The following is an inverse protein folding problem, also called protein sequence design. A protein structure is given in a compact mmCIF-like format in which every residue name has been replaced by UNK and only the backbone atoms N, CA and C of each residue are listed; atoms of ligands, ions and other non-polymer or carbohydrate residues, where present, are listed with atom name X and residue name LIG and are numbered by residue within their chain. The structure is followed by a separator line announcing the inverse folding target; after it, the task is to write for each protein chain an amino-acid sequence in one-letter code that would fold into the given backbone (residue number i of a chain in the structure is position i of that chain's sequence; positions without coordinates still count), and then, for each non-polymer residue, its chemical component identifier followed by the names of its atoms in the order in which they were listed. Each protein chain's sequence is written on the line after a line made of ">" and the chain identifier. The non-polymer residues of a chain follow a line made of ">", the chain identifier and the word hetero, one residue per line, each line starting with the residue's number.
data_IF_131489840480
#
_entry.id   IF_131489840480
#
_cell.length_a   1.000
_cell.length_b   1.000
_cell.length_c   1.000
_cell.angle_alpha   90.00
_cell.angle_beta   90.00
_cell.angle_gamma   90.00
#
_symmetry.space_group_name_H-M   'P 1'
#
loop_
_entity.id
_entity.type
_entity.pdbx_description
1 polymer ?
#
# COMPACT_ATOMS: atom_id res chain seq x y z
N UNK A 1 18.97 -13.22 18.17
CA UNK A 1 17.93 -12.38 18.37
C UNK A 1 18.49 -11.23 18.33
N UNK A 2 19.11 -10.67 19.60
CA UNK A 2 19.87 -9.10 19.77
C UNK A 2 20.67 -8.87 18.65
N UNK A 3 21.10 -9.78 18.23
CA UNK A 3 22.06 -9.38 16.46
C UNK A 3 21.79 -9.29 15.46
N UNK A 4 20.25 -9.57 15.86
CA UNK A 4 19.14 -9.62 14.02
C UNK A 4 18.20 -8.03 14.11
N UNK A 5 18.34 -7.20 15.49
CA UNK A 5 17.78 -5.92 15.82
C UNK A 5 19.00 -5.08 15.70
N UNK A 6 20.15 -5.60 15.99
CA UNK A 6 21.46 -4.13 15.97
C UNK A 6 21.40 -3.70 14.37
N UNK A 7 21.12 -4.14 13.75
CA UNK A 7 21.31 -3.14 12.42
C UNK A 7 19.79 -2.08 11.91
N UNK A 8 18.33 -2.30 12.61
CA UNK A 8 17.89 -1.58 12.94
C UNK A 8 18.16 -0.20 14.09
N UNK A 9 18.66 -0.41 14.89
CA UNK A 9 18.88 0.42 16.46
C UNK A 9 20.42 1.04 15.63
N UNK A 10 20.71 0.54 14.59
CA UNK A 10 22.34 1.32 14.82
C UNK A 10 21.74 2.20 12.87
N UNK A 11 20.46 2.12 12.59
CA UNK A 11 19.62 3.01 11.50
C UNK A 11 19.22 3.88 12.19
N UNK A 12 18.62 3.79 12.91
CA UNK A 12 17.63 4.41 14.16
C UNK A 12 18.52 5.70 14.91
N UNK A 13 20.30 5.29 15.66
CA UNK A 13 21.00 5.71 16.00
C UNK A 13 21.60 7.14 15.02
N UNK A 14 22.33 6.57 14.23
CA UNK A 14 22.89 7.20 13.03
C UNK A 14 22.19 8.14 12.35
N UNK A 15 21.02 7.63 11.65
CA UNK A 15 19.81 8.61 10.82
C UNK A 15 18.92 9.26 12.01
N UNK A 16 19.20 10.02 13.12
CA UNK A 16 18.03 11.07 13.90
C UNK A 16 17.57 11.33 13.05
N UNK A 17 17.47 11.96 12.17
CA UNK A 17 16.58 13.13 11.25
C UNK A 17 15.60 11.84 10.48
N UNK A 18 16.27 10.80 10.14
CA UNK A 18 15.00 9.70 9.39
C UNK A 18 13.92 9.02 10.30
N UNK A 19 14.50 9.32 12.10
CA UNK A 19 13.90 8.26 13.18
C UNK A 19 12.81 8.90 13.52
N UNK A 20 13.08 10.48 13.92
CA UNK A 20 12.27 11.58 13.90
C UNK A 20 11.35 11.76 13.19
N UNK A 21 11.31 11.72 11.93
CA UNK A 21 10.61 11.68 11.14
C UNK A 21 9.68 10.42 10.63
N UNK A 22 10.31 9.46 11.00
CA UNK A 22 9.34 7.89 11.19
C UNK A 22 8.65 7.94 12.08
N UNK A 23 8.90 8.60 13.55
CA UNK A 23 8.40 8.12 14.84
C UNK A 23 6.77 9.10 14.48
N UNK A 24 7.19 10.28 14.58
CA UNK A 24 6.12 11.52 14.32
C UNK A 24 5.04 10.75 13.48
N UNK A 25 5.34 11.13 12.17
CA UNK A 25 4.73 10.20 10.96
C UNK A 25 3.80 8.60 11.35
N UNK A 26 4.68 7.88 12.13
CA UNK A 26 4.13 6.61 12.27
C UNK A 26 2.87 7.14 13.64
N UNK A 27 3.02 8.05 14.18
CA UNK A 27 2.58 8.01 15.82
C UNK A 27 0.80 9.05 15.00
N UNK A 28 1.18 9.75 13.95
CA UNK A 28 0.23 10.47 13.15
C UNK A 28 -0.96 9.67 12.59
N UNK A 29 -0.34 8.62 11.48
CA UNK A 29 -0.64 7.55 10.75
C UNK A 29 -1.98 6.72 11.69
N UNK A 30 -1.04 6.63 12.95
CA UNK A 30 -2.31 5.61 13.65
C UNK A 30 -3.13 6.57 14.31
N UNK A 31 -3.07 7.79 14.47
CA UNK A 31 -4.03 8.83 15.10
C UNK A 31 -5.27 9.05 13.50
N UNK A 32 -4.89 8.85 12.82
CA UNK A 32 -5.48 8.84 11.46
C UNK A 32 -6.74 7.64 11.30
N UNK A 33 -6.46 6.70 11.61
CA UNK A 33 -6.95 5.59 11.34
C UNK A 33 -7.68 5.21 12.82
N UNK A 34 -7.36 5.14 13.64
CA UNK A 34 -8.31 5.63 14.94
C UNK A 34 -9.31 6.39 14.70
N UNK A 35 -9.35 7.56 14.21
CA UNK A 35 -10.38 8.99 13.47
C UNK A 35 -10.96 8.29 12.70
N UNK A 36 -10.49 7.52 11.57
CA UNK A 36 -11.56 6.91 10.40
C UNK A 36 -12.04 6.05 10.98
N UNK A 37 -11.84 4.84 11.85
CA UNK A 37 -12.70 3.81 12.17
C UNK A 37 -13.40 4.55 13.48
N UNK A 38 -13.45 5.14 14.25
CA UNK A 38 -14.30 6.11 15.11
C UNK A 38 -15.31 6.99 14.59
N UNK A 39 -15.45 7.43 13.38
CA UNK A 39 -15.90 7.89 12.62
C UNK A 39 -16.81 7.30 11.77
N UNK A 40 -16.45 5.96 11.05
CA UNK A 40 -17.16 5.11 10.39
C UNK A 40 -18.38 4.55 11.47
N UNK A 41 -17.97 4.48 12.93
CA UNK A 41 -18.64 3.47 13.92
C UNK A 41 -19.61 4.96 13.69
N UNK A 42 -19.49 6.17 13.79
CA UNK A 42 -20.14 6.60 14.54
C UNK A 42 -21.20 7.42 13.23
N UNK A 43 -20.72 7.11 11.79
CA UNK A 43 -21.73 7.28 10.80
C UNK A 43 -23.11 6.14 10.69
N UNK A 44 -22.53 5.00 10.88
CA UNK A 44 -23.04 3.84 11.25
C UNK A 44 -24.32 3.87 12.49
N UNK A 45 -23.98 4.51 13.28
CA UNK A 45 -24.68 4.43 14.54
C UNK A 45 -25.88 5.51 14.76
N UNK A 46 -25.47 6.41 13.44
CA UNK A 46 -26.32 7.47 13.48
C UNK A 46 -27.33 7.21 12.66
N UNK A 47 -27.01 6.26 11.66
CA UNK A 47 -27.46 6.26 10.04
C UNK A 47 -28.03 5.36 9.97
N UNK A 48 -28.14 3.78 10.24
CA UNK A 48 -28.46 2.33 10.79
C UNK A 48 -28.12 1.95 8.80
N UNK A 49 -27.37 2.72 8.32
CA UNK A 49 -27.07 2.51 6.62
C UNK A 49 -26.02 2.57 6.15
N UNK A 50 -25.83 1.28 5.46
CA UNK A 50 -24.03 0.46 4.90
C UNK A 50 -23.99 1.71 4.02
N UNK A 51 -25.46 1.85 3.16
CA UNK A 51 -24.82 3.05 2.25
C UNK A 51 -24.37 4.32 2.56
N UNK A 52 -24.46 5.18 3.70
CA UNK A 52 -23.83 6.19 4.16
C UNK A 52 -22.25 5.67 4.23
N UNK A 53 -22.48 4.25 5.02
CA UNK A 53 -20.82 4.02 5.31
C UNK A 53 -19.71 3.85 3.76
N UNK A 54 -20.43 3.16 2.94
CA UNK A 54 -19.79 3.01 1.50
C UNK A 54 -19.74 4.41 0.99
N UNK A 55 -20.68 5.25 1.41
CA UNK A 55 -19.92 6.89 1.09
C UNK A 55 -18.70 7.40 1.75
N UNK A 56 -18.82 6.93 2.95
CA UNK A 56 -17.58 7.37 3.48
C UNK A 56 -16.45 7.07 2.92
N UNK A 57 -16.44 5.69 2.86
CA UNK A 57 -15.20 5.00 2.33
C UNK A 57 -15.05 5.42 0.83
N UNK A 58 -15.95 5.82 -0.08
CA UNK A 58 -15.47 6.14 -1.16
C UNK A 58 -14.95 7.43 -1.35
N UNK A 59 -15.55 8.74 -0.38
CA UNK A 59 -14.92 9.68 -0.42
C UNK A 59 -13.61 9.50 0.40
N UNK A 60 -13.07 8.90 1.45
CA UNK A 60 -11.26 8.53 1.70
C UNK A 60 -10.91 8.15 0.91
N UNK A 61 -11.20 7.17 0.09
CA UNK A 61 -10.30 7.01 -1.19
C UNK A 61 -10.16 7.33 -2.58
N UNK A 62 -11.66 8.00 -2.91
CA UNK A 62 -11.15 8.37 -4.71
C UNK A 62 -10.87 9.77 -5.27
N UNK A 63 -10.76 10.84 -4.12
CA UNK A 63 -10.13 11.65 -4.19
C UNK A 63 -8.58 11.59 -4.19
N UNK A 64 -8.56 10.60 -3.61
CA UNK A 64 -6.70 10.57 -3.09
C UNK A 64 -6.17 10.17 -4.35
N UNK A 65 -6.46 9.33 -5.32
CA UNK A 65 -6.54 8.49 -6.66
C UNK A 65 -6.27 9.63 -7.59
N UNK A 66 -7.63 10.46 -7.65
CA UNK A 66 -7.62 11.24 -8.61
C UNK A 66 -6.63 12.25 -8.39
N UNK A 67 -6.00 12.91 -7.47
CA UNK A 67 -5.36 14.07 -7.37
C UNK A 67 -3.94 13.70 -7.30
N UNK A 68 -3.51 12.18 -7.43
CA UNK A 68 -1.69 11.37 -7.04
C UNK A 68 -1.47 12.22 -8.55
N UNK A 69 -1.65 12.14 -9.81
CA UNK A 69 -0.60 12.98 -10.74
C UNK A 69 -0.20 14.06 -10.29
N UNK A 70 -1.41 15.12 -10.00
CA UNK A 70 -1.12 16.55 -9.95
C UNK A 70 0.20 16.41 -8.80
N UNK A 71 -0.11 16.40 -7.92
CA UNK A 71 0.49 16.04 -6.62
C UNK A 71 1.69 15.75 -6.63
N UNK A 72 2.84 14.97 -7.94
CA UNK A 72 3.64 14.14 -7.96
C UNK A 72 4.64 15.36 -8.65
N UNK A 73 3.82 16.06 -9.26
CA UNK A 73 4.53 17.31 -10.45
C UNK A 73 4.34 18.38 -9.12
N UNK A 74 4.08 18.42 -8.28
CA UNK A 74 3.83 19.96 -7.33
C UNK A 74 4.69 19.29 -6.50
N UNK A 75 4.91 18.06 -5.87
CA UNK A 75 5.95 17.43 -4.79
C UNK A 75 7.42 18.28 -5.15
N UNK A 76 7.90 17.45 -6.77
CA UNK A 76 9.26 18.06 -6.88
C UNK A 76 9.41 19.49 -7.12
N UNK A 77 8.54 19.80 -7.28
CA UNK A 77 8.76 21.75 -7.39
C UNK A 77 8.85 22.33 -6.08
N UNK A 78 8.56 21.83 -4.77
CA UNK A 78 8.00 22.52 -3.53
C UNK A 78 9.31 21.52 -2.47
N UNK A 79 9.69 22.29 -1.40
CA UNK A 79 9.96 21.65 -0.68
C UNK A 79 9.46 20.64 0.45
N UNK A 80 9.92 19.26 0.08
CA UNK A 80 9.02 17.96 0.60
C UNK A 80 8.69 17.61 1.91
N UNK A 81 9.51 18.58 2.84
CA UNK A 81 9.67 18.69 4.19
C UNK A 81 8.07 19.56 4.49
N UNK A 82 8.03 21.00 3.46
CA UNK A 82 6.74 21.96 3.76
C UNK A 82 5.30 21.47 3.21
N UNK A 83 5.98 20.37 2.49
CA UNK A 83 4.66 20.01 1.80
C UNK A 83 3.56 18.74 2.81
N UNK A 84 4.54 17.80 3.14
CA UNK A 84 4.37 17.12 4.87
C UNK A 84 3.66 17.76 5.99
N UNK A 85 4.54 19.16 6.28
CA UNK A 85 4.22 19.79 7.38
C UNK A 85 3.20 20.44 6.76
N UNK A 86 2.77 21.27 5.69
CA UNK A 86 1.30 21.66 5.29
C UNK A 86 -0.16 20.94 5.63
N UNK A 87 0.31 19.59 4.87
CA UNK A 87 -0.37 18.75 4.74
C UNK A 87 -1.13 18.29 6.77
N UNK A 88 0.15 17.87 7.22
CA UNK A 88 -0.25 17.47 8.70
C UNK A 88 -1.09 18.47 9.23
N UNK A 89 -0.63 19.86 9.65
CA UNK A 89 -1.34 20.98 9.54
C UNK A 89 -3.02 21.10 9.15
N UNK A 90 -3.09 20.56 7.96
CA UNK A 90 -4.13 20.75 7.27
C UNK A 90 -5.30 20.14 7.76
N UNK A 91 -4.63 18.90 7.99
CA UNK A 91 -5.34 17.18 8.77
C UNK A 91 -5.67 17.33 9.80
N UNK A 92 -5.00 18.27 10.82
CA UNK A 92 -5.14 18.17 12.13
C UNK A 92 -6.12 19.33 12.25
N UNK A 93 -6.44 20.54 11.36
CA UNK A 93 -7.39 21.60 11.22
C UNK A 93 -8.72 21.22 11.14
N UNK A 94 -8.88 19.67 9.73
CA UNK A 94 -9.73 19.31 9.52
C UNK A 94 -10.21 18.35 10.96
N UNK A 95 -9.74 17.76 11.23
CA UNK A 95 -9.77 16.84 12.88
C UNK A 95 -10.27 17.80 14.17
N UNK A 96 -9.69 18.79 14.13
CA UNK A 96 -10.39 19.94 15.24
C UNK A 96 -11.48 20.23 14.82
N UNK A 97 -12.33 21.07 13.59
CA UNK A 97 -13.39 21.31 13.11
C UNK A 97 -14.17 20.24 13.40
N UNK A 98 -13.77 18.94 13.11
CA UNK A 98 -14.74 18.14 13.27
C UNK A 98 -15.14 17.97 15.14
N UNK A 99 -13.90 17.97 15.67
CA UNK A 99 -14.09 17.80 17.43
C UNK A 99 -14.96 19.26 17.70
N UNK A 100 -14.12 20.35 17.24
CA UNK A 100 -15.54 21.48 17.62
C UNK A 100 -16.78 21.05 16.94
N UNK A 101 -17.10 20.93 16.33
CA UNK A 101 -18.68 20.25 15.66
C UNK A 101 -19.30 19.09 16.10
N UNK A 102 -18.61 18.51 16.69
CA UNK A 102 -19.33 17.42 17.90
C UNK A 102 -19.52 17.86 19.16
N UNK A 103 -18.22 18.49 19.33
CA UNK A 103 -18.93 19.15 21.00
C UNK A 103 -19.88 20.20 20.96
N UNK A 104 -19.99 20.83 20.12
CA UNK A 104 -20.88 21.71 20.22
C UNK A 104 -22.44 20.88 19.28
N UNK A 105 -22.58 19.63 19.54
CA UNK A 105 -23.63 19.32 18.93
C UNK A 105 -24.20 19.84 17.20
N UNK A 106 -23.39 19.53 16.52
CA UNK A 106 -23.59 20.42 15.31
C UNK A 106 -23.17 19.72 14.05
N UNK A 107 -22.48 18.46 14.35
CA UNK A 107 -21.65 17.66 13.80
C UNK A 107 -22.96 17.13 12.77
N UNK A 108 -22.79 16.95 11.64
CA UNK A 108 -23.50 16.35 10.62
C UNK A 108 -23.02 15.70 9.58
N UNK A 109 -23.97 14.53 9.44
CA UNK A 109 -23.32 13.63 8.41
C UNK A 109 -22.99 14.32 7.47
N UNK A 110 -22.90 15.19 6.39
CA UNK A 110 -21.92 15.56 5.31
C UNK A 110 -20.75 16.19 5.63
N UNK A 111 -20.47 16.65 7.14
CA UNK A 111 -18.90 17.31 7.32
C UNK A 111 -18.45 16.20 7.01
N UNK A 112 -18.26 14.68 7.93
CA UNK A 112 -17.95 13.70 7.79
C UNK A 112 -17.37 13.12 6.66
N UNK A 113 -18.02 13.64 5.29
CA UNK A 113 -17.88 13.41 3.73
C UNK A 113 -17.15 14.18 3.02
N UNK A 114 -17.05 15.54 3.89
CA UNK A 114 -16.45 16.74 3.50
C UNK A 114 -14.98 16.18 4.15
N UNK A 115 -14.94 15.97 5.08
CA UNK A 115 -13.48 15.82 5.90
C UNK A 115 -12.81 14.63 5.33
N UNK A 116 -13.58 13.72 5.02
CA UNK A 116 -13.33 12.56 4.45
C UNK A 116 -12.14 12.81 3.31
N UNK A 117 -13.39 13.48 2.38
CA UNK A 117 -12.79 13.82 1.48
C UNK A 117 -11.12 15.17 1.55
N UNK A 118 -11.14 15.68 2.08
CA UNK A 118 -10.02 16.37 2.40
C UNK A 118 -9.11 15.83 3.36
N UNK A 119 -9.38 14.68 3.90
CA UNK A 119 -8.14 13.83 4.34
C UNK A 119 -7.78 13.01 3.48
N UNK A 120 -8.41 12.41 2.68
CA UNK A 120 -8.00 11.78 1.34
C UNK A 120 -6.52 12.58 0.46
N UNK A 121 -7.57 14.10 0.28
CA UNK A 121 -6.35 14.78 -0.77
C UNK A 121 -4.67 15.09 0.46
N UNK A 122 -5.25 15.21 1.36
CA UNK A 122 -3.67 15.54 2.37
C UNK A 122 -2.77 14.38 2.18
N UNK A 123 -3.80 13.05 2.35
CA UNK A 123 -3.32 11.56 2.63
C UNK A 123 -2.23 11.65 1.28
N UNK A 124 -2.80 11.70 0.31
CA UNK A 124 -2.09 11.75 -1.11
C UNK A 124 -0.93 12.60 -0.93
N UNK A 125 -0.52 13.96 -0.65
CA UNK A 125 0.66 14.70 -0.57
C UNK A 125 1.23 14.70 0.14
N UNK A 126 1.00 14.01 1.33
CA UNK A 126 2.09 13.33 2.69
C UNK A 126 2.60 11.29 2.13
N UNK A 127 1.76 10.97 1.27
CA UNK A 127 2.16 9.83 1.13
C UNK A 127 3.49 10.22 -0.08
N UNK A 128 3.08 10.81 -1.29
CA UNK A 128 4.05 11.13 -2.20
C UNK A 128 5.32 11.73 -1.95
N UNK A 129 5.37 12.84 -0.86
CA UNK A 129 6.35 14.02 -0.39
C UNK A 129 7.52 12.49 0.55
N UNK A 130 6.44 11.99 1.73
CA UNK A 130 7.25 10.97 2.34
C UNK A 130 8.17 9.93 1.50
N UNK A 131 7.41 9.48 0.46
CA UNK A 131 7.75 8.40 -0.46
C UNK A 131 9.54 9.08 -1.24
N UNK A 132 9.12 10.31 -1.48
CA UNK A 132 10.42 11.34 -2.53
C UNK A 132 11.21 11.53 -1.62
N UNK A 133 11.33 12.20 0.22
CA UNK A 133 11.90 12.23 0.93
C UNK A 133 13.01 11.17 1.32
N UNK A 134 12.42 10.13 1.71
CA UNK A 134 13.15 8.87 2.26
C UNK A 134 14.75 8.80 1.78
N UNK A 135 14.74 8.60 0.45
CA UNK A 135 16.03 8.16 -0.05
C UNK A 135 17.01 9.46 -0.09
N UNK A 136 16.47 10.74 0.48
CA UNK A 136 17.18 11.87 0.60
C UNK A 136 17.73 11.90 2.10
N UNK A 137 16.70 11.02 3.33
CA UNK A 137 17.49 11.52 4.30
C UNK A 137 18.31 9.59 4.57
N UNK A 138 18.43 8.62 4.37
CA UNK A 138 18.77 7.75 4.38
C UNK A 138 20.06 7.03 3.29
N UNK A 139 21.02 6.88 3.60
CA UNK A 139 21.65 5.91 2.67
C UNK A 139 21.22 5.26 1.63
N UNK A 140 21.94 4.65 0.54
CA UNK A 140 21.63 3.98 -0.48
C UNK A 140 20.85 2.71 0.10
N UNK A 141 22.07 2.23 0.72
CA UNK A 141 22.24 0.42 1.37
C UNK A 141 21.08 0.13 2.27
N UNK A 142 20.42 1.44 2.99
CA UNK A 142 19.39 1.50 3.93
C UNK A 142 17.67 1.95 3.74
N UNK A 143 18.06 2.11 1.96
CA UNK A 143 16.63 2.36 1.69
C UNK A 143 15.57 1.20 1.93
N UNK A 144 15.64 -0.40 1.81
CA UNK A 144 14.73 -0.95 1.64
C UNK A 144 14.45 -1.18 3.40
N UNK A 145 15.64 -1.10 4.27
CA UNK A 145 15.42 -0.81 5.48
C UNK A 145 14.21 0.18 5.73
N UNK A 146 14.18 1.13 5.80
CA UNK A 146 13.73 2.48 6.00
C UNK A 146 12.25 1.98 5.16
N UNK A 147 12.27 1.99 4.11
CA UNK A 147 10.91 1.09 3.88
C UNK A 147 10.36 -0.14 4.55
N UNK A 148 11.10 -0.87 4.80
CA UNK A 148 10.15 -1.51 5.70
C UNK A 148 9.59 -1.38 7.02
N UNK A 149 10.55 -0.18 7.93
CA UNK A 149 9.96 0.52 8.90
C UNK A 149 8.80 1.14 8.64
N UNK A 150 8.67 1.66 7.32
CA UNK A 150 7.58 2.62 6.97
C UNK A 150 6.54 1.89 6.61
N UNK A 151 6.59 0.47 6.15
CA UNK A 151 5.59 -0.14 6.46
C UNK A 151 5.09 -0.76 7.39
N UNK A 152 6.44 -1.34 8.59
CA UNK A 152 5.85 -1.78 9.90
C UNK A 152 4.80 -0.65 10.66
N UNK A 153 5.42 0.79 10.79
CA UNK A 153 4.50 1.66 10.55
C UNK A 153 2.73 1.38 10.76
N UNK A 154 2.65 1.15 9.15
CA UNK A 154 1.17 1.16 8.11
C UNK A 154 0.71 -0.57 8.90
N UNK A 155 1.08 -1.77 8.88
CA UNK A 155 1.16 -2.68 9.89
C UNK A 155 0.41 -3.12 10.89
N UNK A 156 1.26 -2.15 11.85
CA UNK A 156 0.88 -1.68 13.12
C UNK A 156 -0.46 -1.18 13.60
N UNK A 157 -0.43 -0.09 12.69
CA UNK A 157 -1.64 0.94 12.32
C UNK A 157 -2.80 0.56 12.17
N UNK A 158 -2.64 -0.78 10.70
CA UNK A 158 -3.97 -1.40 10.21
C UNK A 158 -4.36 -2.48 11.46
N UNK A 159 -3.41 -3.09 12.49
CA UNK A 159 -3.76 -4.22 12.88
C UNK A 159 -4.64 -3.95 14.36
N UNK A 160 -3.86 -2.81 15.27
CA UNK A 160 -3.97 -2.06 16.39
C UNK A 160 -5.21 -0.94 16.39
N UNK A 161 -5.46 0.07 15.36
CA UNK A 161 -5.99 0.85 15.35
C UNK A 161 -7.64 0.73 15.82
N UNK A 162 -8.08 -0.94 14.78
CA UNK A 162 -9.65 -0.74 14.97
C UNK A 162 -10.02 -1.62 16.58
N UNK A 163 -8.90 -2.20 16.89
CA UNK A 163 -8.73 -2.59 18.46
C UNK A 163 -8.59 -1.37 19.45
N UNK A 164 -7.85 -0.73 19.33
CA UNK A 164 -7.74 0.29 20.44
C UNK A 164 -8.84 1.45 20.14
N UNK A 165 -9.49 1.67 18.40
CA UNK A 165 -10.43 2.56 18.61
C UNK A 165 -11.39 1.84 19.44
N UNK A 166 -11.65 0.81 19.22
CA UNK A 166 -13.19 0.16 20.25
C UNK A 166 -13.14 0.49 21.06
N UNK A 167 -11.73 0.09 21.67
CA UNK A 167 -11.58 0.55 23.40
C UNK A 167 -12.12 1.51 23.68
N UNK A 168 -10.96 3.06 22.86
CA UNK A 168 -10.78 4.18 23.62
C UNK A 168 -12.12 4.64 23.02
N UNK A 169 -13.17 4.72 22.58
CA UNK A 169 -14.54 5.05 21.92
C UNK A 169 -15.62 5.12 23.34
N UNK A 170 -15.62 3.44 23.71
CA UNK A 170 -15.79 3.46 25.17
C UNK A 170 -15.36 4.37 26.33
N UNK A 171 -14.11 4.89 26.20
CA UNK A 171 -13.49 5.37 27.39
C UNK A 171 -13.71 7.09 27.27
N UNK A 172 -12.86 7.09 25.86
CA UNK A 172 -12.80 8.74 26.02
C UNK A 172 -14.36 9.17 24.66
N UNK A 173 -14.81 8.66 24.15
CA UNK A 173 -16.03 8.73 23.18
C UNK A 173 -15.28 9.15 21.58
N UNK A 174 -16.12 9.56 20.56
CA UNK A 174 -15.51 9.90 19.48
C UNK A 174 -14.69 11.50 20.17
N UNK A 175 -15.34 12.46 20.14
CA UNK A 175 -14.45 13.62 20.81
C UNK A 175 -13.14 13.54 21.19
N UNK A 176 -12.53 12.06 22.42
CA UNK A 176 -11.55 12.29 22.13
C UNK A 176 -10.83 11.35 21.55
N UNK A 177 -11.12 10.26 20.55
CA UNK A 177 -10.37 10.14 19.43
C UNK A 177 -9.74 11.24 18.73
N UNK A 178 -10.63 12.11 18.21
CA UNK A 178 -10.98 13.04 17.26
C UNK A 178 -9.53 14.00 17.89
N UNK A 179 -9.50 14.50 19.51
CA UNK A 179 -8.30 15.35 20.23
C UNK A 179 -6.82 14.34 20.08
N UNK A 180 -7.20 12.91 20.19
CA UNK A 180 -6.07 12.10 20.02
C UNK A 180 -5.16 12.37 18.64
N UNK A 181 -6.03 12.02 17.70
CA UNK A 181 -5.13 12.65 16.22
C UNK A 181 -4.47 13.75 15.91
N UNK A 182 -5.90 14.86 16.67
CA UNK A 182 -5.68 16.08 16.53
C UNK A 182 -3.88 15.71 17.02
N UNK A 183 -4.05 15.22 17.94
CA UNK A 183 -2.66 15.90 19.26
C UNK A 183 -1.41 14.92 18.49
N UNK A 184 -1.40 14.01 17.47
CA UNK A 184 -0.53 13.11 17.27
C UNK A 184 0.37 13.72 15.74
N UNK A 185 -0.89 14.70 15.06
CA UNK A 185 -0.71 15.78 14.32
C UNK A 185 0.26 17.26 14.75
N UNK A 186 0.02 17.19 15.42
CA UNK A 186 0.68 18.88 16.82
C UNK A 186 2.22 17.71 16.35
N UNK A 187 2.06 16.55 17.40
CA UNK A 187 3.67 15.75 17.41
C UNK A 187 4.30 15.82 16.30
N UNK A 188 3.60 15.04 15.25
CA UNK A 188 4.09 15.37 13.73
C UNK A 188 4.91 16.44 13.52
N UNK A 189 3.88 17.26 13.04
CA UNK A 189 4.55 18.89 12.81
C UNK A 189 5.99 18.98 13.44
N UNK A 190 5.51 19.03 14.76
CA UNK A 190 6.67 19.45 16.19
C UNK A 190 8.15 18.56 15.54
N UNK A 191 7.78 17.34 15.21
CA UNK A 191 9.24 16.55 15.08
C UNK A 191 9.54 17.37 13.67
N UNK A 192 8.65 17.33 12.56
CA UNK A 192 9.62 18.11 11.29
C UNK A 192 10.05 19.08 11.89
N UNK A 193 9.92 19.89 12.55
CA UNK A 193 10.40 21.43 12.53
C UNK A 193 11.98 21.27 13.23
N UNK A 194 12.15 20.49 13.52
CA UNK A 194 13.73 19.70 14.02
C UNK A 194 14.18 18.96 13.27
N UNK A 195 13.71 18.71 12.15
CA UNK A 195 14.18 17.60 11.08
C UNK A 195 14.74 17.97 9.68
N UNK A 196 16.22 18.25 9.48
CA UNK A 196 16.48 19.06 7.98
C UNK A 196 16.29 17.80 6.77
N UNK A 197 15.74 17.68 5.65
CA UNK A 197 15.35 17.19 4.46
C UNK A 197 16.61 18.13 3.88
N UNK A 198 17.60 17.20 2.98
CA UNK A 198 18.17 17.44 2.15
C UNK A 198 17.30 17.94 0.76
N UNK A 199 17.28 19.17 -0.14
CA UNK A 199 16.40 19.07 -1.12
C UNK A 199 17.50 19.13 -2.43
N UNK A 200 16.68 18.45 -3.12
CA UNK A 200 17.10 18.36 -5.06
C UNK A 200 17.62 20.07 -5.25
N UNK A 201 18.41 19.85 -5.81
CA UNK A 201 18.31 21.52 -6.89
C UNK A 201 17.33 21.43 -8.26
N UNK A 202 16.79 22.17 -7.52
CA UNK A 202 15.56 22.53 -8.11
C UNK A 202 15.90 22.73 -9.92
N UNK A 203 15.39 22.61 -10.75
CA UNK A 203 15.62 22.93 -12.29
C UNK A 203 14.61 24.36 -12.25
N UNK A 204 15.57 25.45 -12.36
CA UNK A 204 14.63 26.48 -12.58
C UNK A 204 14.11 26.58 -13.95
N UNK A 205 13.99 25.90 -14.80
CA UNK A 205 13.47 26.16 -16.21
C UNK A 205 12.30 25.63 -16.59
N UNK A 206 11.22 25.46 -15.46
CA UNK A 206 9.95 24.94 -15.52
C UNK A 206 8.96 25.53 -15.78
N UNK A 207 8.04 25.48 -17.05
CA UNK A 207 6.82 25.80 -17.20
C UNK A 207 5.94 25.93 -16.33
N UNK A 208 5.28 26.99 -15.72
CA UNK A 208 4.22 27.55 -14.59
C UNK A 208 2.65 27.42 -14.94
N UNK A 209 2.10 26.64 -14.58
CA UNK A 209 0.88 26.02 -14.94
C UNK A 209 0.10 25.07 -15.17
N UNK A 210 -1.01 24.26 -15.60
CA UNK A 210 -2.06 23.38 -15.62
C UNK A 210 -0.83 22.74 -16.89
N UNK A 211 -0.76 23.22 -17.84
CA UNK A 211 0.50 22.79 -18.75
C UNK A 211 1.63 22.10 -18.51
N UNK A 212 1.98 22.79 -17.46
CA UNK A 212 3.36 22.35 -16.90
C UNK A 212 3.32 20.62 -16.35
N UNK A 213 2.38 20.71 -15.46
CA UNK A 213 2.10 19.07 -14.87
C UNK A 213 1.75 18.63 -16.19
N UNK A 214 0.49 18.53 -16.95
CA UNK A 214 0.53 17.42 -18.31
C UNK A 214 1.83 17.25 -18.58
N UNK A 215 3.08 18.06 -18.84
CA UNK A 215 4.33 17.74 -19.27
C UNK A 215 5.11 17.29 -18.62
N UNK A 216 4.81 17.28 -17.24
CA UNK A 216 5.79 16.81 -15.58
C UNK A 216 4.85 15.20 -15.83
N UNK A 217 3.98 14.99 -16.30
CA UNK A 217 3.45 13.43 -16.20
C UNK A 217 3.61 12.71 -17.88
N UNK A 218 3.98 13.70 -18.49
CA UNK A 218 4.54 12.89 -19.83
C UNK A 218 6.00 12.65 -19.73
N UNK A 219 6.78 13.74 -18.80
CA UNK A 219 8.01 13.61 -18.75
C UNK A 219 8.46 12.66 -17.71
N UNK A 220 7.22 12.14 -16.57
CA UNK A 220 7.86 10.56 -15.92
C UNK A 220 7.27 9.75 -16.63
N UNK A 221 6.58 9.80 -17.56
CA UNK A 221 6.64 9.03 -18.58
C UNK A 221 7.41 8.26 -19.70
N UNK A 222 7.97 9.26 -20.14
CA UNK A 222 9.30 9.24 -21.23
C UNK A 222 10.41 8.47 -20.22
N UNK A 223 10.43 8.98 -19.34
CA UNK A 223 11.54 8.33 -17.85
C UNK A 223 11.63 7.48 -17.52
N UNK A 224 9.93 6.76 -17.30
CA UNK A 224 9.62 4.80 -17.18
C UNK A 224 9.81 4.30 -18.65
N UNK A 225 9.54 4.77 -19.82
CA UNK A 225 9.45 4.03 -20.87
C UNK A 225 10.69 3.87 -21.59
N UNK A 226 11.43 4.92 -21.58
CA UNK A 226 13.12 4.76 -21.72
C UNK A 226 13.96 4.25 -21.11
N UNK A 227 13.66 3.03 -19.94
CA UNK A 227 14.00 1.87 -19.48
C UNK A 227 13.55 0.83 -19.47
N UNK A 228 13.48 -0.33 -19.77
CA UNK A 228 12.40 -1.61 -20.55
C UNK A 228 12.29 -2.66 -18.96
N UNK A 229 12.95 -1.91 -18.17
CA UNK A 229 12.71 -2.64 -17.31
C UNK A 229 12.39 -1.88 -15.85
N UNK A 230 11.80 -0.57 -16.11
CA UNK A 230 11.09 0.03 -15.11
C UNK A 230 9.41 -0.93 -16.13
N UNK A 231 9.39 -0.92 -17.43
CA UNK A 231 8.48 -1.01 -18.15
C UNK A 231 7.48 -1.97 -17.57
N UNK A 232 8.70 -3.31 -17.56
CA UNK A 232 7.90 -4.25 -17.32
C UNK A 232 7.76 -4.50 -15.86
N UNK A 233 8.69 -3.63 -14.80
CA UNK A 233 8.39 -3.42 -13.68
C UNK A 233 6.70 -3.20 -13.32
N UNK A 234 6.28 -2.12 -14.02
CA UNK A 234 5.33 -0.87 -13.71
C UNK A 234 4.18 -1.90 -14.10
N UNK A 235 4.22 -2.81 -15.38
CA UNK A 235 3.29 -3.83 -15.69
C UNK A 235 3.42 -4.69 -15.09
N UNK A 236 4.21 -5.66 -14.47
CA UNK A 236 3.81 -6.97 -13.47
C UNK A 236 3.20 -6.07 -12.27
N UNK A 237 3.90 -5.16 -11.85
CA UNK A 237 2.77 -4.55 -10.46
C UNK A 237 1.67 -4.00 -10.83
N UNK A 238 1.25 -3.52 -11.72
CA UNK A 238 -0.08 -3.11 -12.33
C UNK A 238 -1.26 -4.72 -11.92
N UNK A 239 -0.48 -5.18 -12.49
CA UNK A 239 -1.24 -6.86 -12.51
C UNK A 239 -1.43 -7.33 -11.38
N UNK A 240 -0.15 -7.11 -10.71
CA UNK A 240 -0.02 -7.19 -9.17
C UNK A 240 -1.26 -6.78 -8.35
N UNK A 241 -1.14 -5.38 -8.42
CA UNK A 241 -2.46 -4.52 -7.63
C UNK A 241 -3.82 -4.77 -8.02
N UNK A 242 -3.84 -5.15 -9.11
CA UNK A 242 -5.00 -5.80 -10.20
C UNK A 242 -6.01 -6.91 -9.23
N UNK A 243 -4.90 -7.85 -8.83
CA UNK A 243 -4.89 -9.80 -7.97
C UNK A 243 -5.47 -8.77 -6.88
N UNK A 244 -4.59 -8.02 -6.10
CA UNK A 244 -4.52 -7.36 -5.07
C UNK A 244 -6.28 -6.62 -4.55
N UNK A 245 -6.49 -6.25 -5.49
CA UNK A 245 -8.19 -5.84 -5.59
C UNK A 245 -8.79 -6.65 -5.67
N UNK A 246 -8.69 -8.04 -6.29
CA UNK A 246 -9.84 -8.98 -6.39
C UNK A 246 -9.87 -9.43 -5.28
N UNK A 247 -8.70 -10.03 -4.83
CA UNK A 247 -8.40 -10.69 -3.16
C UNK A 247 -8.75 -9.91 -1.94
N UNK A 248 -8.94 -8.56 -2.36
CA UNK A 248 -9.17 -7.76 -1.05
C UNK A 248 -10.60 -7.40 -0.73
N UNK A 249 -11.74 -7.85 -2.14
CA UNK A 249 -12.93 -8.12 -1.79
C UNK A 249 -13.72 -9.15 -1.87
N UNK A 250 -12.79 -10.48 -2.22
CA UNK A 250 -13.40 -11.81 -2.24
C UNK A 250 -12.95 -12.05 -0.97
N UNK A 251 -11.33 -12.42 0.09
CA UNK A 251 -11.34 -12.34 0.75
C UNK A 251 -12.36 -12.95 2.43
N UNK A 252 -13.11 -11.81 2.43
CA UNK A 252 -13.89 -12.10 3.22
C UNK A 252 -15.09 -12.68 3.35
N UNK A 253 -15.77 -13.06 2.08
CA UNK A 253 -17.06 -13.58 1.84
C UNK A 253 -16.78 -14.80 1.46
N UNK A 254 -15.58 -15.27 1.04
CA UNK A 254 -14.98 -17.05 0.96
C UNK A 254 -14.53 -16.97 2.36
N UNK A 255 -14.32 -16.54 3.59
CA UNK A 255 -14.22 -17.35 4.85
C UNK A 255 -15.66 -17.13 5.55
N UNK A 256 -16.34 -16.10 5.10
CA UNK A 256 -17.53 -15.97 5.79
C UNK A 256 -18.97 -17.41 5.19
N UNK A 257 -18.53 -17.63 4.51
CA UNK A 257 -19.11 -18.89 3.02
C UNK A 257 -19.31 -20.20 4.29
N UNK A 258 -18.09 -20.51 5.10
CA UNK A 258 -18.16 -21.76 5.77
C UNK A 258 -17.49 -21.66 7.31
N UNK A 259 -17.03 -20.25 7.77
CA UNK A 259 -16.78 -19.80 8.94
C UNK A 259 -17.59 -19.19 9.54
N UNK A 260 -17.12 -19.32 11.20
CA UNK A 260 -18.06 -18.34 12.00
C UNK A 260 -17.37 -16.92 11.74
N UNK A 261 -18.16 -16.16 12.38
CA UNK A 261 -17.60 -14.66 12.49
C UNK A 261 -16.66 -14.31 13.27
N UNK A 262 -16.45 -15.37 14.22
CA UNK A 262 -15.37 -15.18 15.45
C UNK A 262 -13.82 -16.07 14.77
N UNK A 263 -13.97 -17.06 13.81
CA UNK A 263 -13.37 -17.34 13.28
C UNK A 263 -12.47 -16.56 12.05
N UNK A 264 -13.40 -15.55 11.43
CA UNK A 264 -13.01 -14.97 10.51
C UNK A 264 -12.26 -13.85 11.44
N UNK A 265 -12.58 -12.81 12.52
CA UNK A 265 -11.44 -12.16 13.26
C UNK A 265 -10.30 -13.21 13.72
N UNK A 266 -10.21 -13.96 14.02
CA UNK A 266 -8.71 -14.79 14.00
C UNK A 266 -8.14 -15.44 13.06
N UNK A 267 -8.54 -15.30 11.88
CA UNK A 267 -7.79 -15.38 10.49
C UNK A 267 -7.08 -14.22 10.45
N UNK A 268 -8.20 -13.20 10.54
CA UNK A 268 -7.48 -11.58 10.12
C UNK A 268 -6.22 -11.19 10.83
N UNK A 269 -6.68 -11.60 12.15
CA UNK A 269 -5.48 -11.54 13.62
C UNK A 269 -4.62 -11.99 12.89
N UNK A 270 -3.76 -12.83 12.55
CA UNK A 270 -2.92 -13.92 12.07
C UNK A 270 -2.68 -13.01 10.87
N UNK A 271 -3.55 -12.32 9.92
CA UNK A 271 -2.83 -12.04 8.56
C UNK A 271 -2.35 -10.84 9.22
N UNK A 272 -2.70 -10.33 9.77
CA UNK A 272 -2.22 -8.75 10.38
C UNK A 272 -0.55 -8.87 11.28
N UNK A 273 -0.54 -10.35 12.19
CA UNK A 273 0.54 -11.10 12.51
C UNK A 273 1.64 -11.06 11.29
N UNK A 274 1.34 -11.90 10.35
CA UNK A 274 1.94 -11.83 9.18
C UNK A 274 2.51 -10.57 8.67
N UNK A 275 1.63 -9.33 8.19
CA UNK A 275 2.14 -8.39 7.77
C UNK A 275 3.02 -7.30 8.72
N UNK A 276 3.16 -7.66 10.10
CA UNK A 276 4.36 -6.94 11.09
C UNK A 276 5.66 -8.04 10.99
N UNK A 277 4.85 -9.68 11.13
CA UNK A 277 6.09 -10.43 10.87
C UNK A 277 6.79 -9.61 9.61
N UNK A 278 6.77 -9.80 8.38
CA UNK A 278 7.15 -9.25 7.13
C UNK A 278 7.85 -8.11 7.06
N UNK A 279 7.11 -7.16 7.98
CA UNK A 279 7.29 -5.98 7.79
C UNK A 279 9.00 -5.97 8.34
N UNK A 280 8.98 -6.40 9.90
CA UNK A 280 10.01 -6.65 10.31
C UNK A 280 11.08 -7.42 10.04
N UNK A 281 10.28 -8.41 8.97
CA UNK A 281 11.84 -9.30 8.22
C UNK A 281 12.32 -8.43 7.20
N UNK A 282 11.52 -7.44 6.37
CA UNK A 282 11.99 -6.59 5.39
C UNK A 282 13.15 -5.08 5.94
N UNK A 283 12.66 -4.49 7.35
CA UNK A 283 13.30 -4.03 8.14
C UNK A 283 14.68 -4.50 8.65
N UNK A 284 14.83 -5.62 8.76
CA UNK A 284 16.10 -6.68 9.53
C UNK A 284 17.24 -6.77 8.18
N UNK A 285 16.17 -7.74 7.16
CA UNK A 285 17.56 -7.78 5.92
C UNK A 285 17.30 -6.60 5.27
N UNK A 286 16.85 -5.67 4.63
CA UNK A 286 16.80 -4.46 3.97
C UNK A 286 16.75 -4.69 2.47
N UNK A 287 16.59 -5.75 2.11
CA UNK A 287 16.31 -5.97 0.62
C UNK A 287 17.55 -6.27 0.02
N UNK A 288 17.20 -6.90 -1.31
CA UNK A 288 18.79 -7.06 -2.30
C UNK A 288 18.97 -5.42 -2.73
N UNK A 289 20.03 -4.06 -2.78
CA UNK A 289 20.27 -3.48 -3.73
C UNK A 289 20.67 -3.33 -5.17
N UNK A 290 21.28 -4.90 -5.08
CA UNK A 290 21.59 -4.65 -6.44
C UNK A 290 20.88 -6.32 -7.47
N UNK A 291 19.75 -6.59 -6.57
CA UNK A 291 19.00 -7.51 -7.98
C UNK A 291 17.27 -7.21 -7.83
N UNK A 292 16.85 -7.24 -8.71
CA UNK A 292 15.39 -7.32 -8.88
C UNK A 292 14.53 -8.47 -8.57
N UNK A 293 15.74 -9.49 -8.29
CA UNK A 293 14.80 -11.12 -8.21
C UNK A 293 14.26 -11.32 -7.28
N UNK A 294 14.31 -10.69 -5.45
CA UNK A 294 13.44 -11.26 -4.40
C UNK A 294 12.30 -10.46 -4.65
N UNK A 295 11.47 -9.57 -5.60
CA UNK A 295 10.44 -9.45 -5.60
C UNK A 295 9.59 -10.39 -6.22
N UNK A 296 10.68 -10.60 -6.98
CA UNK A 296 9.80 -12.27 -8.15
C UNK A 296 9.51 -13.06 -7.02
N UNK A 297 10.58 -13.28 -5.88
CA UNK A 297 10.93 -14.85 -5.37
C UNK A 297 9.55 -14.82 -4.43
N UNK A 298 9.39 -13.51 -3.81
CA UNK A 298 7.90 -12.74 -2.95
C UNK A 298 6.86 -12.86 -3.56
N UNK A 299 6.96 -12.53 -4.71
CA UNK A 299 5.52 -11.85 -5.12
C UNK A 299 5.15 -13.66 -5.57
N UNK A 300 5.99 -14.77 -6.51
CA UNK A 300 5.79 -16.01 -6.27
C UNK A 300 5.20 -16.57 -5.22
N UNK A 301 5.86 -16.71 -4.10
CA UNK A 301 5.46 -16.88 -2.87
C UNK A 301 3.96 -16.69 -2.14
N UNK A 302 3.87 -15.36 -2.77
CA UNK A 302 2.60 -14.53 -2.44
C UNK A 302 1.16 -15.64 -3.39
N UNK A 303 1.80 -15.69 -4.59
CA UNK A 303 0.70 -16.37 -5.35
C UNK A 303 0.43 -17.85 -4.45
N UNK A 304 1.75 -18.59 -4.09
CA UNK A 304 1.35 -19.75 -3.48
C UNK A 304 0.64 -19.71 -2.53
N UNK A 305 1.01 -18.34 -1.46
CA UNK A 305 -0.34 -18.60 -0.32
C UNK A 305 -1.45 -18.23 -1.15
N UNK A 306 -1.57 -17.68 -1.98
CA UNK A 306 -3.16 -17.58 -2.64
C UNK A 306 -3.67 -18.75 -2.96
N UNK A 307 -3.04 -19.51 -3.70
CA UNK A 307 -3.10 -21.02 -3.99
C UNK A 307 -3.80 -21.49 -2.40
N UNK A 308 -2.74 -21.58 -1.92
CA UNK A 308 -3.28 -22.52 -0.31
C UNK A 308 -4.71 -22.06 0.14
N UNK A 309 -4.95 -20.64 -0.14
CA UNK A 309 -6.19 -19.87 0.72
C UNK A 309 -7.09 -20.42 0.17
N UNK A 310 -7.33 -20.71 -1.53
CA UNK A 310 -8.34 -20.61 -2.08
C UNK A 310 -8.53 -22.42 -2.36
N UNK A 311 -7.86 -23.66 -2.02
CA UNK A 311 -7.70 -24.55 -2.84
C UNK A 311 -8.47 -25.04 -1.76
N UNK A 312 -9.44 -25.49 -0.29
CA UNK A 312 -9.89 -25.77 0.52
C UNK A 312 -10.78 -24.64 1.18
N UNK A 313 -12.51 -25.33 1.61
CA UNK A 313 -12.67 -24.59 2.91
C UNK A 313 -12.67 -24.97 4.52
N UNK A 314 -11.08 -24.66 4.48
CA UNK A 314 -10.27 -25.48 5.86
C UNK A 314 -9.58 -24.54 6.79
N UNK A 315 -10.51 -24.03 7.69
CA UNK A 315 -9.70 -22.75 8.38
C UNK A 315 -7.99 -23.20 8.80
N UNK A 316 -7.59 -24.23 8.92
CA UNK A 316 -5.97 -24.31 9.31
C UNK A 316 -5.52 -23.83 7.92
N UNK A 317 -6.07 -24.32 5.94
CA UNK A 317 -5.30 -24.21 5.44
C UNK A 317 -5.64 -22.92 4.86
N UNK A 318 -6.19 -22.30 5.04
CA UNK A 318 -6.70 -20.74 4.82
C UNK A 318 -5.72 -19.73 5.85
N UNK A 319 -5.79 -20.53 6.90
CA UNK A 319 -5.16 -19.42 7.32
C UNK A 319 -3.43 -19.51 7.63
N UNK A 320 -3.14 -20.62 7.04
CA UNK A 320 -1.51 -20.21 6.46
C UNK A 320 -1.18 -20.29 5.16
N UNK A 321 -2.24 -20.04 4.18
CA UNK A 321 -2.24 -19.50 2.71
C UNK A 321 -2.55 -17.52 3.20
N UNK A 322 -3.35 -17.06 3.87
CA UNK A 322 -3.30 -15.76 4.25
C UNK A 322 -2.01 -15.46 5.55
N UNK A 323 -1.36 -16.20 6.13
CA UNK A 323 -0.08 -15.47 7.20
C UNK A 323 0.96 -15.58 5.92
N UNK A 324 0.85 -16.75 5.17
CA UNK A 324 1.63 -16.38 3.83
C UNK A 324 1.74 -14.95 2.87
N UNK A 325 0.69 -14.71 2.43
CA UNK A 325 0.18 -13.81 1.36
C UNK A 325 0.66 -12.23 2.12
N UNK A 326 0.11 -11.92 3.65
CA UNK A 326 0.40 -10.81 4.25
C UNK A 326 1.84 -10.47 5.06
N UNK A 327 2.39 -12.02 5.22
CA UNK A 327 3.80 -11.85 5.60
C UNK A 327 4.72 -11.73 3.78
N UNK A 328 4.23 -11.69 2.87
CA UNK A 328 5.19 -11.10 1.79
C UNK A 328 4.87 -9.97 1.29
N UNK A 329 3.09 -9.71 1.69
CA UNK A 329 2.98 -8.20 1.20
C UNK A 329 4.05 -7.29 1.29
N UNK A 330 4.17 -6.73 2.44
CA UNK A 330 5.24 -5.61 3.05
C UNK A 330 6.49 -6.10 2.61
N UNK A 331 6.89 -7.03 1.97
CA UNK A 331 8.27 -7.63 1.74
C UNK A 331 8.16 -7.06 0.37
N UNK A 332 7.63 -7.53 -0.87
CA UNK A 332 7.53 -6.97 -1.87
C UNK A 332 6.74 -5.42 -2.20
N UNK A 333 5.77 -4.70 -1.01
CA UNK A 333 6.16 -3.01 -1.07
C UNK A 333 7.08 -2.99 -0.92
N UNK A 334 7.95 -3.01 0.18
CA UNK A 334 8.90 -2.40 -0.12
C UNK A 334 10.27 -2.35 -1.04
N UNK A 335 10.58 -4.07 -1.11
CA UNK A 335 10.95 -3.94 -2.15
C UNK A 335 10.96 -3.68 -3.68
N UNK A 336 9.82 -3.09 -3.64
CA UNK A 336 9.11 -2.35 -5.43
C UNK A 336 9.65 -0.80 -5.12
N UNK A 337 9.10 -0.20 -3.82
CA UNK A 337 9.26 1.32 -3.71
C UNK A 337 11.27 1.43 -3.74
N UNK A 338 11.94 0.22 -3.02
CA UNK A 338 13.18 0.49 -2.78
C UNK A 338 13.62 0.58 -4.33
N UNK A 339 13.63 -0.61 -5.56
CA UNK A 339 13.91 -0.15 -6.79
C UNK A 339 13.69 1.18 -7.73
N UNK A 340 12.01 1.67 -7.17
CA UNK A 340 11.88 2.66 -8.39
C UNK A 340 12.88 4.02 -7.16
N UNK A 341 12.51 4.14 -5.92
CA UNK A 341 13.61 4.82 -5.40
C UNK A 341 14.97 5.18 -5.54
N UNK A 342 15.72 3.91 -5.96
CA UNK A 342 17.18 3.58 -6.26
C UNK A 342 17.15 4.19 -7.86
N UNK A 343 16.46 3.83 -8.74
CA UNK A 343 16.23 4.08 -10.50
C UNK A 343 16.22 5.15 -10.70
N UNK A 344 15.30 5.97 -9.52
CA UNK A 344 14.66 7.45 -10.20
C UNK A 344 15.89 8.19 -9.83
N UNK A 345 16.17 9.08 -10.45
CA UNK A 345 16.57 10.71 -9.69
C UNK A 345 16.04 11.12 -8.96
N UNK A 346 16.10 11.45 -7.63
CA UNK A 346 16.02 12.00 -6.62
C UNK A 346 14.64 13.93 -7.41
N UNK A 347 15.38 14.40 -8.10
CA UNK A 347 14.86 15.42 -8.98
C UNK A 347 13.12 15.71 -9.55
N UNK A 348 12.89 13.93 -9.99
CA UNK A 348 12.01 13.65 -11.17
C UNK A 348 11.07 12.58 -10.15
N UNK A 349 11.69 12.06 -8.85
CA UNK A 349 10.56 10.64 -8.05
C UNK A 349 9.32 11.07 -7.84
N UNK A 350 9.41 12.33 -7.12
CA UNK A 350 7.87 12.67 -7.17
C UNK A 350 6.61 12.46 -8.24
N UNK A 351 7.16 12.81 -9.75
CA UNK A 351 6.20 12.33 -10.98
C UNK A 351 6.24 11.15 -11.03
N UNK A 352 7.25 10.12 -10.99
CA UNK A 352 7.30 8.58 -11.27
C UNK A 352 6.60 7.77 -10.35
N UNK A 353 6.74 8.19 -9.10
CA UNK A 353 6.29 7.79 -8.06
C UNK A 353 4.52 7.94 -8.09
N UNK A 354 3.96 9.07 -8.63
CA UNK A 354 2.75 9.83 -8.58
C UNK A 354 2.03 8.90 -9.66
N UNK A 355 2.78 8.69 -10.81
CA UNK A 355 2.18 8.14 -11.88
C UNK A 355 2.01 6.32 -11.73
N UNK A 356 2.78 5.36 -11.00
CA UNK A 356 3.47 4.39 -10.23
C UNK A 356 2.00 4.30 -10.05
N UNK A 357 2.03 4.85 -8.55
CA UNK A 357 0.75 5.06 -7.84
C UNK A 357 -0.42 4.93 -8.28
N UNK A 358 -0.85 5.95 -9.54
CA UNK A 358 -2.25 6.19 -10.66
C UNK A 358 -1.80 4.51 -11.53
N UNK A 359 -1.41 4.06 -12.08
CA UNK A 359 -1.78 3.23 -12.85
C UNK A 359 -1.77 2.11 -11.83
N UNK A 360 -1.39 1.13 -10.54
CA UNK A 360 -1.06 0.72 -9.76
C UNK A 360 -2.96 0.91 -8.58
N UNK A 361 -2.96 1.72 -8.46
CA UNK A 361 -3.91 2.42 -8.39
C UNK A 361 -5.60 1.77 -9.28
N UNK A 362 -5.14 2.18 -10.18
CA UNK A 362 -6.29 2.08 -11.31
C UNK A 362 -6.66 0.28 -11.07
N UNK A 363 -5.42 -0.51 -11.39
CA UNK A 363 -5.52 -1.82 -11.13
C UNK A 363 -6.04 -2.35 -9.81
N UNK A 364 -5.88 -2.06 -8.71
CA UNK A 364 -6.73 -2.20 -7.36
C UNK A 364 -8.27 -1.41 -7.24
N UNK A 365 -8.37 -0.76 -8.51
CA UNK A 365 -10.13 -0.46 -8.61
C UNK A 365 -10.49 -1.17 -9.93
N UNK A 366 -9.89 -1.80 -10.82
CA UNK A 366 -10.88 -2.29 -11.76
C UNK A 366 -10.82 -4.12 -10.78
N UNK A 367 -9.61 -4.39 -10.03
CA UNK A 367 -9.80 -5.55 -9.37
C UNK A 367 -11.03 -5.62 -8.61
N UNK A 368 -10.99 -4.16 -7.67
CA UNK A 368 -12.38 -4.51 -7.08
C UNK A 368 -13.62 -4.57 -7.45
N UNK A 369 -13.84 -3.42 -8.91
CA UNK A 369 -14.85 -4.16 -10.31
C UNK A 369 -15.67 -5.07 -9.77
N UNK A 370 -14.20 -5.53 -10.51
CA UNK A 370 -14.21 -6.97 -11.41
C UNK A 370 -14.72 -8.35 -10.46
N UNK A 371 -14.20 -8.08 -9.26
CA UNK A 371 -14.16 -9.43 -8.12
C UNK A 371 -15.48 -9.92 -8.12
N UNK A 372 -17.16 -9.21 -8.39
CA UNK A 372 -18.29 -9.53 -7.81
C UNK A 372 -18.84 -10.42 -9.30
N UNK A 373 -18.68 -9.70 -10.41
CA UNK A 373 -18.91 -10.31 -11.76
C UNK A 373 -17.91 -11.80 -12.16
N UNK A 374 -16.86 -11.70 -11.59
CA UNK A 374 -16.08 -12.93 -11.72
C UNK A 374 -16.70 -13.66 -10.63
N UNK A 375 -16.32 -13.55 -9.30
CA UNK A 375 -16.98 -14.33 -8.50
C UNK A 375 -18.56 -14.83 -8.68
N UNK A 376 -19.23 -14.11 -8.28
CA UNK A 376 -21.16 -14.88 -8.40
C UNK A 376 -21.40 -14.78 -9.76
N UNK A 377 -21.11 -14.13 -11.13
CA UNK A 377 -21.72 -13.65 -12.17
C UNK A 377 -21.46 -15.22 -13.01
N UNK A 378 -19.95 -15.78 -12.46
CA UNK A 378 -19.30 -16.87 -13.53
C UNK A 378 -19.27 -17.81 -12.66
N UNK A 379 -18.20 -17.90 -11.67
CA UNK A 379 -17.34 -18.94 -10.89
C UNK A 379 -18.00 -19.70 -10.04
N UNK A 380 -19.11 -19.16 -9.39
CA UNK A 380 -19.73 -19.24 -8.30
C UNK A 380 -20.77 -20.72 -9.19
N UNK A 381 -21.63 -20.37 -9.91
CA UNK A 381 -22.54 -21.08 -10.52
C UNK A 381 -21.84 -22.50 -11.59
N UNK A 382 -20.87 -22.45 -12.01
CA UNK A 382 -20.21 -22.95 -12.64
C UNK A 382 -19.20 -24.37 -11.68
N UNK A 383 -19.15 -23.82 -10.48
CA UNK A 383 -18.45 -24.80 -9.29
C UNK A 383 -19.94 -25.00 -8.22
N UNK A 384 -21.57 -24.79 -8.43
CA UNK A 384 -22.65 -25.54 -7.63
C UNK A 384 -22.02 -26.85 -8.08
N UNK A 385 -23.17 -27.74 -7.43
CA UNK A 385 -23.64 -29.21 -7.64
C UNK A 385 -23.72 -29.40 -8.55
N UNK A 386 -24.35 -29.40 -9.73
CA UNK A 386 -24.85 -29.16 -11.36
C UNK A 386 -23.84 -28.20 -12.00
N UNK A 387 -22.78 -27.84 -11.90
CA UNK A 387 -22.17 -26.48 -12.19
C UNK A 387 -21.19 -27.18 -13.60
N UNK A 388 -20.86 -26.62 -14.46
CA UNK A 388 -19.84 -26.83 -15.79
C UNK A 388 -18.38 -27.78 -14.91
N UNK A 389 -18.03 -27.15 -13.77
CA UNK A 389 -16.40 -27.47 -13.25
C UNK A 389 -16.85 -28.67 -12.31
N UNK A 390 -18.07 -29.03 -11.42
CA UNK A 390 -18.27 -29.67 -10.89
C UNK A 390 -17.89 -30.65 -10.59
N UNK A 391 -17.51 -31.22 -11.90
CA UNK A 391 -17.14 -33.08 -12.10
C UNK A 391 -15.93 -32.94 -12.83
N UNK A 392 -15.05 -31.51 -12.58
CA UNK A 392 -13.55 -31.42 -12.75
C UNK A 392 -12.74 -30.86 -11.62
N UNK A 393 -13.05 -29.36 -11.90
CA UNK A 393 -12.38 -28.90 -11.05
C UNK A 393 -13.07 -29.22 -9.95
N UNK A 394 -14.56 -29.09 -9.21
CA UNK A 394 -15.00 -29.38 -7.86
C UNK A 394 -14.53 -30.67 -7.28
N UNK A 395 -13.92 -31.79 -8.10
CA UNK A 395 -13.29 -32.61 -7.07
C UNK A 395 -11.86 -32.05 -6.36
N UNK A 396 -11.39 -31.29 -7.10
CA UNK A 396 -10.07 -30.50 -6.43
C UNK A 396 -10.37 -29.71 -5.34
N UNK A 397 -11.46 -28.87 -5.35
CA UNK A 397 -11.64 -27.63 -4.69
C UNK A 397 -13.14 -27.71 -3.85
N UNK A 398 -13.63 -28.73 -3.65
CA UNK A 398 -15.06 -29.09 -3.85
C UNK A 398 -16.17 -28.14 -4.60
N UNK A 399 -17.30 -28.64 -4.32
CA UNK A 399 -18.44 -27.88 -4.57
C UNK A 399 -19.00 -27.03 -3.84
N UNK A 400 -20.07 -26.17 -4.25
CA UNK A 400 -20.95 -25.60 -2.99
C UNK A 400 -20.49 -24.18 -2.53
N UNK A 401 -21.12 -23.25 -2.01
CA UNK A 401 -21.29 -22.14 -1.56
C UNK A 401 -19.77 -21.75 -1.20
N UNK A 402 -19.11 -20.41 -1.64
CA UNK A 402 -18.16 -19.73 -1.63
C UNK A 402 -16.78 -20.10 -2.16
N UNK A 403 -17.11 -21.59 -3.03
CA UNK A 403 -16.26 -22.56 -3.88
C UNK A 403 -15.62 -21.54 -5.42
N UNK A 404 -16.73 -21.22 -5.76
CA UNK A 404 -16.25 -19.52 -7.20
C UNK A 404 -15.43 -19.08 -6.35
N UNK A 405 -15.50 -18.04 -5.63
CA UNK A 405 -14.20 -17.40 -5.32
C UNK A 405 -13.30 -18.07 -4.28
N UNK A 406 -12.90 -19.58 -4.24
CA UNK A 406 -12.05 -19.90 -3.54
C UNK A 406 -11.35 -20.75 -5.30
N UNK A 407 -12.04 -20.53 -5.96
CA UNK A 407 -11.40 -21.01 -7.35
C UNK A 407 -10.72 -19.77 -8.25
N UNK A 408 -11.40 -18.52 -7.93
CA UNK A 408 -10.51 -17.54 -8.38
C UNK A 408 -9.28 -17.03 -7.81
N UNK A 409 -9.04 -17.36 -6.37
CA UNK A 409 -7.95 -17.17 -5.58
C UNK A 409 -7.15 -17.98 -5.83
N UNK A 410 -7.46 -19.29 -6.45
CA UNK A 410 -6.25 -20.33 -7.17
C UNK A 410 -6.03 -19.73 -8.47
N UNK A 411 -7.10 -19.00 -9.65
CA UNK A 411 -6.41 -18.63 -10.55
C UNK A 411 -5.57 -17.57 -10.84
N UNK A 412 -6.00 -16.74 -9.78
CA UNK A 412 -5.15 -15.31 -9.01
C UNK A 412 -3.40 -15.71 -8.34
N UNK A 413 -3.82 -17.13 -7.82
CA UNK A 413 -2.19 -17.47 -7.12
C UNK A 413 -1.50 -17.88 -8.24
N UNK A 414 -2.30 -18.49 -8.81
CA UNK A 414 -1.47 -19.68 -10.54
C UNK A 414 -1.06 -18.24 -11.30
N UNK A 415 -1.42 -17.01 -11.59
CA UNK A 415 -1.31 -15.90 -12.45
C UNK A 415 0.13 -15.11 -11.58
N UNK A 416 0.03 -14.82 -11.10
CA UNK A 416 0.84 -13.91 -9.91
C UNK A 416 1.92 -14.98 -9.78
N UNK A 417 2.12 -16.56 -9.37
CA UNK A 417 3.26 -17.41 -9.78
C UNK A 417 3.97 -17.63 -11.05
N UNK A 418 3.06 -17.82 -11.71
CA UNK A 418 3.72 -17.94 -13.30
C UNK A 418 4.38 -16.88 -14.07
N UNK A 419 3.75 -15.43 -13.93
CA UNK A 419 4.12 -14.02 -14.22
C UNK A 419 5.38 -13.92 -13.55
N UNK A 420 5.75 -14.30 -11.68
CA UNK A 420 6.46 -14.11 -10.96
C UNK A 420 8.04 -14.88 -11.70
N UNK A 421 7.33 -16.19 -11.71
CA UNK A 421 8.86 -17.29 -12.06
C UNK A 421 9.45 -17.03 -13.67
N UNK A 422 8.14 -16.79 -14.48
CA UNK A 422 8.42 -16.10 -15.79
C UNK A 422 9.59 -14.83 -15.66
N UNK A 423 9.52 -13.96 -15.43
CA UNK A 423 10.05 -12.69 -15.20
C UNK A 423 11.35 -12.81 -14.10
N UNK A 424 11.22 -13.44 -13.04
CA UNK A 424 12.79 -14.55 -13.09
C UNK A 424 13.08 -14.82 -13.34
N UNK A 425 13.40 -15.68 -14.40
CA UNK A 425 14.41 -16.25 -15.00
C UNK A 425 14.63 -15.68 -16.12
N UNK A 426 13.60 -14.47 -16.62
CA UNK A 426 13.95 -14.07 -17.76
C UNK A 426 14.96 -12.73 -17.22
N UNK A 427 15.01 -12.14 -15.99
CA UNK A 427 15.71 -11.13 -15.36
C UNK A 427 17.08 -12.16 -14.81
N UNK A 428 17.07 -13.28 -14.29
CA UNK A 428 18.11 -13.87 -14.18
C UNK A 428 18.97 -14.26 -15.42
N UNK A 429 18.60 -14.69 -16.24
CA UNK A 429 19.60 -14.67 -17.95
C UNK A 429 19.73 -13.42 -18.67
N UNK A 430 19.22 -11.99 -18.52
CA UNK A 430 19.91 -10.92 -18.97
C UNK A 430 21.28 -10.74 -17.79
N UNK A 431 21.64 -11.74 -16.75
CA UNK A 431 22.86 -11.29 -15.60
C UNK A 431 22.28 -10.50 -14.75
N UNK A 432 22.95 -11.13 -13.56
CA UNK A 432 22.61 -10.67 -12.09
C UNK A 432 23.13 -9.17 -11.81
N UNK A 433 23.60 -8.04 -13.10
CA UNK A 433 23.98 -7.00 -13.46
C UNK A 433 22.98 -5.94 -13.62
N UNK A 434 21.68 -5.97 -13.77
CA UNK A 434 19.97 -4.90 -13.83
C UNK A 434 20.77 -4.76 -12.61
N UNK A 435 22.23 -3.77 -12.13
CA UNK A 435 22.71 -3.01 -11.19
C UNK A 435 21.37 -1.98 -11.08
N UNK A 436 20.85 -1.73 -10.44
CA UNK A 436 20.26 -0.58 -9.70
C UNK A 436 21.49 0.77 -9.98
N UNK A 437 22.12 0.53 -10.31
CA UNK A 437 23.68 1.55 -10.71
C UNK A 437 23.27 2.01 -12.14
N UNK A 438 23.35 3.45 -12.25
CA UNK A 438 22.49 4.44 -13.16
C UNK A 438 23.41 4.08 -14.44
N UNK A 439 23.82 3.12 -15.19
CA UNK A 439 24.67 3.27 -15.99
C UNK A 439 24.20 2.33 -17.35
N UNK A 440 23.53 3.18 -17.89
CA UNK A 440 22.97 2.95 -19.76
C UNK A 440 23.13 2.14 -20.27
N UNK A 441 25.07 1.73 -20.24
CA UNK A 441 25.64 0.87 -21.03
C UNK A 441 25.55 -0.45 -21.34
N UNK A 442 25.31 -1.13 -20.13
CA UNK A 442 25.68 -2.08 -19.87
C UNK A 442 24.35 -3.31 -20.62
N UNK A 443 23.33 -3.07 -20.52
CA UNK A 443 21.86 -3.66 -21.05
C UNK A 443 21.78 -3.41 -22.25
N UNK A 444 22.01 -2.69 -23.24
CA UNK A 444 22.50 -2.19 -24.28
C UNK A 444 23.01 -3.46 -25.57
N UNK A 445 24.14 -3.74 -24.74
CA UNK A 445 25.18 -4.24 -25.41
C UNK A 445 25.00 -5.92 -25.22
N UNK A 446 24.61 -6.34 -24.49
CA UNK A 446 24.25 -7.32 -24.18
C UNK A 446 22.90 -8.11 -24.57
N UNK A 447 21.69 -6.83 -25.34
CA UNK A 447 20.53 -6.77 -25.97
C UNK A 447 20.86 -7.35 -27.18
N UNK A 448 21.95 -6.27 -28.17
CA UNK A 448 22.61 -6.63 -29.29
C UNK A 448 23.25 -7.77 -29.94
N UNK A 449 24.15 -8.65 -28.52
CA UNK A 449 24.61 -9.96 -28.52
C UNK A 449 23.80 -10.81 -28.55
N UNK A 450 22.65 -11.13 -28.16
CA UNK A 450 21.33 -11.88 -28.20
C UNK A 450 20.61 -12.26 -29.62
N UNK A 451 20.64 -10.99 -30.68
CA UNK A 451 20.07 -10.82 -32.08
C UNK A 451 21.07 -10.92 -33.32
N UNK A 452 22.69 -11.33 -32.59
CA UNK A 452 23.35 -11.79 -33.53
C UNK A 452 23.51 -13.89 -33.42
#
# INVERSE_FOLDING_TARGET
>A
MMKSIQPIIELMGELRNFTLFWCGQSLSEIGTRLTGFGLSIWVYQNTHTVTQLSLMIFFTTLPGVLITPFVGALVDRQQRKSIVMMSDIAAALITLTLAALLITNNLQLWHTYISAFLTSVCGSFQMIAKSAALPMMVPKEQIGRANGLMNFSTAVGQLCAPILAGILIVIVQLQGLLLIDFSTYVIGVFTLLFIQIPQPESDKRRSTGVFGIIDDIIFGWERISSRIYLLILLGFMTIYFFVYGLTDVLINPLILSFASIKTYGSIMSLAGCGMVCGSIFMSIWGGSQKSILPLFIFSALNGVGLVIAGIKPSIPIISVGVLISFFTLPVILSTNNTIWQTSVEPQVQGRVISLLNTVTGLGVAIGNLSASPLADGILEPMLNSDGLLADTVGRIIETGQGRGIGFLLVIEGLLIFSISLSLYYYFRQLGEEILVTGSEIVVLEKINTIEE
#
